data_IF_092164111051
#
_entry.id   IF_092164111051
#
_cell.length_a   1.000
_cell.length_b   1.000
_cell.length_c   1.000
_cell.angle_alpha   90.00
_cell.angle_beta   90.00
_cell.angle_gamma   90.00
#
_symmetry.space_group_name_H-M   'P 1'
#
loop_
_entity.id
_entity.type
_entity.pdbx_description
1 polymer ?
#
# COMPACT_ATOMS: atom_id res chain seq x y z
N UNK A 1 43.84 -39.52 50.84
CA UNK A 1 43.23 -37.73 50.47
C UNK A 1 42.97 -36.92 51.09
N UNK A 2 43.78 -36.06 51.30
CA UNK A 2 43.35 -34.97 52.20
C UNK A 2 42.45 -33.64 51.80
N UNK A 3 41.55 -33.85 52.15
CA UNK A 3 40.56 -32.14 51.62
C UNK A 3 41.34 -30.91 52.62
N UNK A 4 41.15 -29.85 51.60
CA UNK A 4 41.68 -28.30 52.52
C UNK A 4 41.11 -28.16 53.86
N UNK A 5 39.61 -28.12 53.89
CA UNK A 5 38.69 -28.11 55.04
C UNK A 5 38.02 -29.62 55.31
N UNK A 6 39.02 -30.25 56.51
CA UNK A 6 38.71 -31.39 57.04
C UNK A 6 37.57 -32.02 57.84
N UNK A 7 36.14 -31.68 57.06
CA UNK A 7 35.07 -31.96 56.87
C UNK A 7 34.35 -33.26 56.98
N UNK A 8 34.27 -34.03 57.99
CA UNK A 8 33.26 -35.58 57.22
C UNK A 8 31.45 -34.80 57.67
N UNK A 9 30.54 -34.98 56.57
CA UNK A 9 31.17 -35.85 55.37
C UNK A 9 30.95 -34.24 54.41
N UNK A 10 31.90 -34.26 53.48
CA UNK A 10 32.35 -33.24 52.48
C UNK A 10 31.43 -32.52 51.72
N UNK A 11 30.22 -33.32 51.55
CA UNK A 11 28.88 -32.18 51.26
C UNK A 11 28.23 -32.52 52.46
N UNK A 12 27.28 -30.93 52.66
CA UNK A 12 26.54 -30.80 53.73
C UNK A 12 25.14 -31.96 53.65
N UNK A 13 24.99 -32.29 54.90
CA UNK A 13 23.69 -33.08 55.05
C UNK A 13 22.21 -32.91 54.14
N UNK A 14 22.28 -31.33 54.04
CA UNK A 14 20.65 -30.95 54.18
C UNK A 14 21.22 -29.53 52.64
N UNK A 15 20.51 -29.10 52.09
CA UNK A 15 20.36 -28.45 51.20
C UNK A 15 20.77 -27.20 52.01
N UNK A 16 21.68 -26.12 51.65
CA UNK A 16 21.88 -24.44 52.54
C UNK A 16 20.82 -23.55 51.29
N UNK A 17 20.08 -22.97 52.17
CA UNK A 17 19.35 -21.41 51.61
C UNK A 17 20.66 -20.32 52.00
N UNK A 18 20.84 -20.37 50.52
CA UNK A 18 22.06 -18.78 50.39
C UNK A 18 21.39 -18.03 49.68
N UNK A 19 21.44 -16.57 49.68
CA UNK A 19 21.20 -15.96 48.65
C UNK A 19 22.56 -15.49 47.67
N UNK A 20 22.17 -15.36 46.56
CA UNK A 20 22.53 -15.78 45.20
C UNK A 20 22.45 -14.16 44.51
N UNK A 21 23.68 -13.86 44.03
CA UNK A 21 23.66 -12.16 42.90
C UNK A 21 23.99 -12.56 41.81
N UNK A 22 23.25 -12.18 41.12
CA UNK A 22 23.28 -12.02 39.60
C UNK A 22 24.82 -11.48 39.25
N UNK A 23 25.75 -12.37 38.76
CA UNK A 23 27.02 -11.81 38.19
C UNK A 23 26.63 -10.75 36.84
N UNK A 24 26.85 -9.60 36.65
CA UNK A 24 26.95 -9.00 35.51
C UNK A 24 28.43 -8.60 34.43
N UNK A 25 28.67 -8.67 33.49
CA UNK A 25 29.68 -8.52 32.72
C UNK A 25 29.33 -6.78 32.16
N UNK A 26 30.73 -6.04 32.65
CA UNK A 26 30.10 -4.90 32.31
C UNK A 26 31.28 -4.05 31.59
N UNK A 27 30.91 -3.14 30.39
CA UNK A 27 31.56 -2.42 29.16
C UNK A 27 31.70 -1.21 29.45
N UNK A 28 32.96 -0.66 29.04
CA UNK A 28 32.86 1.29 29.55
C UNK A 28 32.10 1.49 27.83
N UNK A 29 31.56 2.64 28.08
CA UNK A 29 30.27 3.32 26.88
C UNK A 29 31.03 3.47 25.87
N UNK A 30 32.81 3.49 25.79
CA UNK A 30 33.29 3.63 24.63
C UNK A 30 34.29 2.80 24.19
N UNK A 31 34.07 1.43 24.74
CA UNK A 31 34.45 0.07 24.25
C UNK A 31 33.74 0.07 22.49
N UNK A 32 34.44 -0.45 22.03
CA UNK A 32 34.68 -0.51 20.84
C UNK A 32 33.31 -2.10 20.64
N UNK A 33 32.33 -1.28 19.78
CA UNK A 33 30.66 -2.32 20.02
C UNK A 33 31.50 -3.53 19.00
N UNK A 34 32.37 -4.06 17.92
CA UNK A 34 32.67 -5.00 17.73
C UNK A 34 33.16 -6.31 18.77
N UNK A 35 34.40 -5.25 19.35
CA UNK A 35 35.29 -5.93 19.68
C UNK A 35 34.33 -6.58 21.15
N UNK A 36 33.40 -6.00 21.47
CA UNK A 36 32.50 -6.41 22.81
C UNK A 36 31.32 -7.69 21.73
N UNK A 37 31.11 -7.48 20.48
CA UNK A 37 30.22 -8.75 19.89
C UNK A 37 30.90 -9.79 19.74
N UNK A 38 32.24 -9.69 19.35
CA UNK A 38 33.16 -10.51 19.16
C UNK A 38 33.68 -11.94 20.55
N UNK A 39 33.70 -10.44 21.98
CA UNK A 39 33.66 -11.45 22.90
C UNK A 39 32.82 -11.98 23.61
N UNK A 40 31.63 -11.85 23.20
CA UNK A 40 30.02 -12.17 23.51
C UNK A 40 30.05 -13.78 22.63
N UNK A 41 30.60 -13.52 20.94
CA UNK A 41 30.94 -15.20 20.52
C UNK A 41 31.74 -15.79 20.86
N UNK A 42 32.95 -15.66 21.55
CA UNK A 42 33.66 -16.27 21.92
C UNK A 42 33.37 -16.91 23.77
N UNK A 43 32.44 -16.11 24.56
CA UNK A 43 31.46 -16.87 25.78
C UNK A 43 30.63 -17.10 25.26
N UNK A 44 30.16 -17.45 24.40
CA UNK A 44 28.58 -17.85 24.30
C UNK A 44 28.85 -19.10 23.31
N UNK A 45 30.68 -19.76 23.20
CA UNK A 45 30.96 -20.57 21.99
C UNK A 45 31.00 -21.93 22.97
N UNK A 46 30.38 -23.11 21.97
CA UNK A 46 30.89 -24.59 22.68
C UNK A 46 31.46 -24.77 23.85
N UNK A 47 32.82 -24.32 23.30
CA UNK A 47 34.46 -24.45 23.49
C UNK A 47 33.91 -23.69 25.35
N UNK A 48 33.82 -22.51 25.91
CA UNK A 48 34.20 -22.18 26.79
C UNK A 48 32.67 -22.61 27.71
N UNK A 49 31.62 -22.69 27.29
CA UNK A 49 30.15 -23.36 27.88
C UNK A 49 30.46 -24.40 28.43
N UNK A 50 30.97 -25.58 27.38
CA UNK A 50 31.40 -27.07 28.08
C UNK A 50 32.43 -26.74 28.98
N UNK A 51 34.04 -25.53 29.30
CA UNK A 51 35.00 -25.74 30.23
C UNK A 51 34.45 -25.01 31.69
N UNK A 52 33.45 -24.13 31.29
CA UNK A 52 33.17 -23.62 32.77
C UNK A 52 32.00 -24.24 33.59
N UNK A 53 31.29 -25.34 32.93
CA UNK A 53 30.08 -26.10 33.24
C UNK A 53 28.99 -25.44 33.69
N UNK A 54 28.71 -24.32 33.07
CA UNK A 54 27.33 -23.60 33.23
C UNK A 54 26.63 -23.61 32.27
N UNK A 55 25.50 -23.54 32.70
CA UNK A 55 24.07 -23.41 31.58
C UNK A 55 23.83 -21.63 31.53
N UNK A 56 24.89 -21.52 30.32
CA UNK A 56 24.89 -19.79 29.95
C UNK A 56 23.67 -20.25 28.93
N UNK A 57 23.25 -19.24 28.62
CA UNK A 57 21.57 -19.65 27.49
C UNK A 57 21.90 -17.88 27.12
N UNK A 58 21.86 -17.76 26.13
CA UNK A 58 21.93 -16.27 25.21
C UNK A 58 20.36 -15.27 25.32
N UNK A 59 19.50 -16.28 25.37
CA UNK A 59 18.21 -15.22 26.00
C UNK A 59 17.72 -14.56 27.37
N UNK A 60 18.58 -15.18 28.11
CA UNK A 60 19.06 -14.85 29.84
C UNK A 60 20.26 -13.32 29.67
N UNK A 61 20.46 -12.96 28.64
CA UNK A 61 21.81 -11.63 28.60
C UNK A 61 21.07 -10.62 29.26
N UNK A 62 19.99 -10.53 28.74
CA UNK A 62 18.87 -9.06 29.32
C UNK A 62 18.21 -9.43 30.73
N UNK A 63 18.26 -10.71 31.31
CA UNK A 63 16.93 -10.73 32.03
C UNK A 63 17.47 -9.87 33.66
N UNK A 64 18.69 -9.85 33.96
CA UNK A 64 19.21 -8.82 35.19
C UNK A 64 19.97 -7.61 34.66
N UNK A 65 19.39 -7.24 33.47
CA UNK A 65 20.18 -6.10 33.11
C UNK A 65 20.64 -4.76 33.95
N UNK A 66 21.20 -4.19 35.13
CA UNK A 66 21.30 -3.25 35.89
C UNK A 66 21.32 -2.04 35.09
N UNK A 67 22.00 -2.08 33.99
CA UNK A 67 22.76 -1.20 33.44
C UNK A 67 22.83 -0.96 31.80
N UNK A 68 22.15 0.20 30.98
CA UNK A 68 22.01 0.04 29.51
C UNK A 68 22.57 -0.84 28.53
N UNK A 69 21.84 -1.84 27.46
CA UNK A 69 22.86 -2.58 27.06
C UNK A 69 23.51 -2.09 25.85
N UNK A 70 24.89 -2.57 25.69
CA UNK A 70 25.87 -1.81 24.71
C UNK A 70 25.06 -2.28 23.25
N UNK A 71 26.28 -1.87 22.26
CA UNK A 71 25.40 -1.65 20.91
C UNK A 71 26.43 -2.86 20.55
N UNK A 72 27.49 -3.42 21.17
CA UNK A 72 28.11 -4.64 21.03
C UNK A 72 27.12 -6.13 21.14
N UNK A 73 26.36 -5.69 22.12
CA UNK A 73 25.91 -7.07 23.07
C UNK A 73 24.34 -7.01 21.93
N UNK A 74 23.48 -5.68 21.43
CA UNK A 74 22.81 -6.01 20.32
C UNK A 74 23.33 -6.16 19.27
N UNK A 75 24.05 -5.72 18.53
CA UNK A 75 25.20 -6.40 17.31
C UNK A 75 25.23 -8.21 17.43
N UNK A 76 25.17 -8.86 18.51
CA UNK A 76 25.63 -9.85 18.98
C UNK A 76 24.12 -10.48 19.13
N UNK A 77 23.14 -10.31 19.82
CA UNK A 77 22.01 -10.54 19.70
C UNK A 77 20.72 -10.79 18.71
N UNK A 78 21.60 -9.83 17.57
CA UNK A 78 20.68 -9.41 16.22
C UNK A 78 21.67 -10.81 15.89
N UNK A 79 22.79 -10.89 15.78
CA UNK A 79 23.37 -12.50 14.73
C UNK A 79 22.48 -13.80 14.71
N UNK A 80 22.12 -14.05 15.77
CA UNK A 80 21.23 -15.24 15.50
C UNK A 80 19.75 -15.15 15.39
N UNK A 81 19.16 -14.05 15.73
CA UNK A 81 17.55 -13.95 14.94
C UNK A 81 17.23 -14.13 13.81
N UNK A 82 17.29 -15.41 13.81
CA UNK A 82 16.82 -15.79 12.72
C UNK A 82 15.17 -15.08 12.41
N UNK A 83 15.60 -14.74 10.84
CA UNK A 83 15.09 -13.62 10.28
C UNK A 83 13.34 -14.18 10.32
N UNK A 84 12.61 -15.03 10.81
CA UNK A 84 11.16 -15.46 11.32
C UNK A 84 11.08 -15.59 12.72
N UNK A 85 11.50 -14.91 13.70
CA UNK A 85 10.89 -15.02 15.01
C UNK A 85 9.48 -15.72 14.85
N UNK A 86 8.90 -16.69 15.22
CA UNK A 86 7.27 -16.87 15.17
C UNK A 86 6.61 -16.07 15.58
N UNK A 87 6.85 -14.77 16.42
CA UNK A 87 6.02 -13.59 16.36
C UNK A 87 6.33 -12.90 15.99
N UNK A 88 7.05 -12.67 14.74
CA UNK A 88 7.03 -11.93 13.52
C UNK A 88 6.41 -12.53 12.80
N UNK A 89 6.56 -14.14 12.51
CA UNK A 89 5.28 -14.50 11.61
C UNK A 89 3.98 -14.42 11.52
N UNK A 90 3.53 -14.25 13.24
CA UNK A 90 1.57 -14.18 13.74
C UNK A 90 1.94 -12.35 13.59
N UNK A 91 3.01 -11.56 14.00
CA UNK A 91 2.33 -10.45 13.66
C UNK A 91 2.27 -10.10 12.23
N UNK A 92 3.25 -10.86 11.08
CA UNK A 92 2.77 -10.04 9.92
C UNK A 92 1.71 -11.22 9.29
N UNK A 93 1.23 -12.67 9.70
CA UNK A 93 0.20 -13.45 9.25
C UNK A 93 -1.25 -12.12 9.86
N UNK A 94 -0.76 -11.98 11.15
CA UNK A 94 -2.34 -10.81 11.61
C UNK A 94 -2.03 -9.68 10.93
N UNK A 95 -0.79 -8.89 10.24
CA UNK A 95 -0.66 -7.84 9.55
C UNK A 95 -0.96 -7.66 8.38
N UNK A 96 -0.68 -8.53 7.82
CA UNK A 96 -1.21 -9.21 6.21
C UNK A 96 -3.10 -8.90 5.81
N UNK A 97 -3.77 -9.52 6.99
CA UNK A 97 -5.25 -8.97 6.66
C UNK A 97 -5.41 -8.14 7.19
N UNK A 98 -4.65 -7.25 7.69
CA UNK A 98 -4.96 -5.93 7.95
C UNK A 98 -4.53 -5.05 6.68
N UNK A 99 -3.61 -5.37 6.32
CA UNK A 99 -3.00 -4.38 4.90
C UNK A 99 -3.83 -4.95 3.73
N UNK A 100 -4.33 -6.05 3.29
CA UNK A 100 -5.57 -6.49 2.38
C UNK A 100 -6.52 -5.26 2.77
N UNK A 101 -7.07 -5.09 3.99
CA UNK A 101 -8.26 -4.59 4.36
C UNK A 101 -7.63 -2.88 4.38
N UNK A 102 -7.03 -2.32 4.94
CA UNK A 102 -6.74 -0.87 4.96
C UNK A 102 -5.73 -0.67 3.83
N UNK A 103 -5.02 -1.30 2.90
CA UNK A 103 -4.76 -1.18 1.31
C UNK A 103 -6.04 -1.10 0.57
N UNK A 104 -7.24 -2.11 0.70
CA UNK A 104 -7.94 -2.07 -0.30
C UNK A 104 -8.98 -0.44 -0.01
N UNK A 105 -9.00 0.10 1.40
CA UNK A 105 -9.20 1.49 1.83
C UNK A 105 -8.85 2.23 1.13
N UNK A 106 -7.24 1.99 1.07
CA UNK A 106 -6.34 3.15 0.61
C UNK A 106 -6.69 3.17 -0.95
N UNK A 107 -6.30 2.07 -1.68
CA UNK A 107 -6.60 1.89 -2.74
C UNK A 107 -8.14 2.57 -3.65
N UNK A 108 -8.97 2.61 -2.45
CA UNK A 108 -10.82 3.17 -2.93
C UNK A 108 -10.10 4.66 -2.47
N UNK A 109 -9.92 4.87 -1.45
CA UNK A 109 -9.39 6.23 -1.18
C UNK A 109 -8.30 7.22 -2.00
N UNK A 110 -7.57 6.67 -2.45
CA UNK A 110 -6.45 7.16 -3.37
C UNK A 110 -7.06 7.07 -4.62
N UNK A 111 -8.22 6.16 -5.43
CA UNK A 111 -9.03 6.35 -6.58
C UNK A 111 -9.87 7.17 -6.37
N UNK A 112 -10.37 7.21 -4.92
CA UNK A 112 -11.24 8.70 -5.63
C UNK A 112 -10.51 10.26 -5.14
N UNK A 113 -9.57 9.85 -4.31
CA UNK A 113 -8.54 11.12 -4.68
C UNK A 113 -7.97 11.15 -6.32
N UNK A 114 -7.74 10.48 -6.76
CA UNK A 114 -7.11 10.79 -8.07
C UNK A 114 -8.53 10.36 -8.95
N UNK A 115 -9.53 10.52 -8.39
CA UNK A 115 -10.59 10.52 -9.33
C UNK A 115 -10.15 11.42 -10.95
N UNK A 116 -10.75 10.45 -11.78
CA UNK A 116 -10.45 11.11 -13.42
C UNK A 116 -11.68 11.55 -13.41
N UNK A 117 -11.28 13.11 -12.76
CA UNK A 117 -12.36 14.40 -13.00
C UNK A 117 -12.12 14.51 -14.46
N UNK A 118 -13.70 14.85 -14.72
CA UNK A 118 -13.08 15.38 -16.23
C UNK A 118 -13.13 16.68 -15.84
N UNK A 119 -11.67 17.04 -16.63
CA UNK A 119 -11.39 18.47 -16.47
C UNK A 119 -11.84 18.68 -17.77
N UNK A 120 -11.70 20.51 -17.40
CA UNK A 120 -12.41 21.80 -18.77
C UNK A 120 -12.05 20.94 -19.87
N UNK A 121 -10.83 20.83 -20.15
CA UNK A 121 -9.97 20.27 -21.32
C UNK A 121 -10.64 18.83 -22.06
N UNK A 122 -11.13 17.89 -20.72
CA UNK A 122 -12.40 17.11 -21.98
C UNK A 122 -13.29 17.32 -22.19
N UNK A 123 -14.02 18.01 -21.44
CA UNK A 123 -15.41 18.71 -21.99
C UNK A 123 -15.50 19.52 -23.43
N UNK A 124 -13.69 20.20 -23.30
CA UNK A 124 -13.70 20.81 -24.44
C UNK A 124 -13.76 19.78 -26.05
N UNK A 125 -12.89 18.54 -25.22
CA UNK A 125 -12.75 17.95 -26.42
C UNK A 125 -14.22 16.95 -26.70
N UNK A 126 -15.07 16.80 -26.09
CA UNK A 126 -16.28 16.52 -26.11
C UNK A 126 -17.05 17.51 -27.11
N UNK A 127 -17.11 18.58 -27.03
CA UNK A 127 -17.78 19.62 -27.47
C UNK A 127 -17.11 19.93 -28.85
N UNK A 128 -15.74 19.64 -29.22
CA UNK A 128 -15.07 19.25 -31.11
C UNK A 128 -15.62 18.15 -31.09
N UNK A 129 -15.95 16.80 -30.88
CA UNK A 129 -16.33 15.96 -31.01
C UNK A 129 -17.77 15.82 -31.76
N UNK A 130 -18.93 16.79 -30.98
CA UNK A 130 -19.94 17.62 -31.22
C UNK A 130 -20.17 18.19 -32.59
N UNK A 131 -19.35 19.67 -32.95
CA UNK A 131 -19.13 19.88 -33.87
C UNK A 131 -18.21 19.46 -35.17
N UNK A 132 -17.90 18.21 -35.21
CA UNK A 132 -17.52 17.10 -36.35
C UNK A 132 -18.55 16.81 -37.05
N UNK A 133 -19.63 16.35 -35.63
CA UNK A 133 -20.57 15.76 -35.69
C UNK A 133 -21.31 16.92 -37.11
N UNK A 134 -21.88 17.76 -36.52
CA UNK A 134 -22.43 18.87 -37.03
C UNK A 134 -21.60 19.17 -38.57
N UNK A 135 -20.06 18.93 -38.54
CA UNK A 135 -19.65 19.33 -40.18
C UNK A 135 -20.50 18.06 -40.87
N UNK A 136 -20.37 17.03 -40.58
CA UNK A 136 -20.16 15.91 -41.36
C UNK A 136 -22.18 16.11 -41.43
N UNK A 137 -22.67 16.24 -41.10
CA UNK A 137 -24.09 16.70 -41.55
C UNK A 137 -24.50 17.91 -42.48
N UNK A 138 -23.62 18.84 -42.13
CA UNK A 138 -23.27 20.12 -43.07
C UNK A 138 -22.97 19.16 -44.81
N UNK A 139 -21.53 18.75 -44.51
CA UNK A 139 -21.32 18.29 -45.62
C UNK A 139 -22.34 17.49 -46.38
N UNK A 140 -22.87 16.59 -45.89
CA UNK A 140 -24.48 15.69 -46.09
C UNK A 140 -25.09 16.30 -46.53
N UNK A 141 -25.86 17.37 -46.29
CA UNK A 141 -26.49 18.62 -46.64
C UNK A 141 -26.20 19.34 -48.02
N UNK A 142 -24.68 19.69 -48.22
CA UNK A 142 -24.04 19.86 -49.15
C UNK A 142 -24.37 19.29 -50.46
N UNK A 143 -23.91 18.00 -50.47
CA UNK A 143 -24.09 17.25 -51.17
C UNK A 143 -25.32 16.77 -51.68
N UNK A 144 -26.60 16.80 -51.16
CA UNK A 144 -27.72 16.04 -51.04
C UNK A 144 -27.99 14.86 -51.03
N UNK A 145 -26.99 13.87 -50.33
CA UNK A 145 -27.27 12.66 -50.11
C UNK A 145 -27.58 12.58 -48.32
N UNK A 146 -28.77 12.70 -48.16
CA UNK A 146 -29.65 11.99 -47.10
C UNK A 146 -29.64 10.90 -47.24
N UNK A 147 -29.22 10.03 -46.69
CA UNK A 147 -28.87 8.53 -46.12
C UNK A 147 -30.35 8.46 -44.82
N UNK A 148 -31.08 8.03 -44.55
CA UNK A 148 -32.10 7.41 -43.55
C UNK A 148 -30.83 6.55 -42.70
N UNK A 149 -30.32 5.92 -43.12
CA UNK A 149 -29.24 5.15 -42.60
C UNK A 149 -28.41 5.44 -41.44
N UNK A 150 -28.00 6.54 -42.79
CA UNK A 150 -26.84 7.44 -41.74
C UNK A 150 -26.64 8.85 -40.65
N UNK A 151 -27.94 9.01 -41.30
CA UNK A 151 -28.90 9.91 -40.34
C UNK A 151 -29.08 9.47 -38.64
N UNK A 152 -29.49 7.94 -38.93
CA UNK A 152 -29.99 7.21 -37.34
C UNK A 152 -28.30 6.75 -36.90
N UNK A 153 -27.46 6.56 -37.55
CA UNK A 153 -26.18 6.51 -36.75
C UNK A 153 -25.65 7.57 -36.14
N UNK A 154 -25.90 8.93 -36.47
CA UNK A 154 -25.45 10.22 -36.10
C UNK A 154 -26.04 10.52 -35.06
N UNK A 155 -27.35 10.35 -34.79
CA UNK A 155 -28.31 10.56 -34.07
C UNK A 155 -27.88 9.53 -32.47
N UNK A 156 -27.84 7.77 -32.69
CA UNK A 156 -27.27 7.05 -31.86
C UNK A 156 -25.58 7.23 -31.73
N UNK A 157 -24.71 7.92 -32.18
CA UNK A 157 -23.17 8.59 -31.67
C UNK A 157 -23.65 9.84 -30.86
N UNK A 158 -24.46 10.64 -31.01
CA UNK A 158 -24.96 11.39 -30.04
C UNK A 158 -25.36 11.38 -28.77
N UNK A 159 -26.07 10.34 -29.22
CA UNK A 159 -27.07 9.68 -27.60
C UNK A 159 -26.05 8.94 -27.28
N UNK A 160 -24.82 8.37 -27.22
CA UNK A 160 -23.74 7.45 -26.99
C UNK A 160 -23.14 8.43 -26.20
N UNK A 161 -22.50 10.26 -26.76
CA UNK A 161 -21.82 11.40 -26.49
C UNK A 161 -22.44 11.52 -25.53
N UNK A 162 -23.80 11.40 -25.24
CA UNK A 162 -24.06 12.19 -23.77
C UNK A 162 -24.30 11.56 -22.90
N UNK A 163 -24.79 9.98 -23.12
CA UNK A 163 -24.56 9.68 -22.38
C UNK A 163 -23.65 9.11 -21.23
N UNK A 164 -22.35 8.92 -21.99
CA UNK A 164 -21.05 8.93 -21.80
C UNK A 164 -20.10 10.24 -21.00
N UNK A 165 -21.26 11.28 -21.24
CA UNK A 165 -20.60 12.48 -20.30
C UNK A 165 -21.36 12.63 -19.07
N UNK A 166 -22.44 12.40 -19.27
CA UNK A 166 -23.88 12.15 -18.06
C UNK A 166 -23.40 10.87 -17.49
N UNK A 167 -23.22 9.66 -17.68
CA UNK A 167 -22.65 8.65 -16.56
C UNK A 167 -20.91 8.76 -16.39
N UNK A 168 -21.10 10.20 -16.35
CA UNK A 168 -19.37 10.48 -15.85
C UNK A 168 -19.98 11.93 -15.10
N UNK A 169 -21.26 12.41 -15.09
CA UNK A 169 -21.48 13.54 -14.09
C UNK A 169 -21.77 13.43 -12.62
N UNK A 170 -21.57 12.29 -12.25
CA UNK A 170 -21.23 12.06 -10.77
C UNK A 170 -19.80 12.45 -9.93
N UNK A 171 -18.95 12.70 -10.96
CA UNK A 171 -17.43 12.59 -10.89
C UNK A 171 -17.21 14.40 -11.26
N UNK A 172 -17.79 15.43 -11.67
CA UNK A 172 -17.08 16.19 -12.81
C UNK A 172 -16.49 17.37 -11.15
N UNK A 173 -15.46 17.43 -11.43
CA UNK A 173 -14.84 19.31 -11.18
C UNK A 173 -14.44 20.30 -12.27
N UNK A 174 -15.90 20.85 -13.02
CA UNK A 174 -15.28 22.09 -13.23
C UNK A 174 -15.34 23.28 -12.94
N UNK A 175 -13.97 23.49 -13.71
CA UNK A 175 -13.51 25.24 -12.94
C UNK A 175 -15.26 25.85 -13.78
N UNK A 176 -15.20 25.75 -14.81
CA UNK A 176 -16.73 26.50 -15.57
C UNK A 176 -17.29 25.63 -15.65
N UNK A 177 -18.67 25.94 -14.91
CA UNK A 177 -19.80 24.91 -14.75
C UNK A 177 -21.03 24.73 -16.01
N UNK A 178 -20.54 26.23 -16.88
CA UNK A 178 -21.31 26.59 -18.09
C UNK A 178 -20.93 25.69 -19.05
N UNK A 179 -20.27 25.11 -19.24
CA UNK A 179 -19.30 24.22 -19.86
C UNK A 179 -19.97 23.07 -20.22
N UNK A 180 -20.38 22.36 -19.28
CA UNK A 180 -21.85 21.64 -19.13
C UNK A 180 -22.84 22.14 -19.83
N UNK A 181 -23.63 22.77 -19.60
CA UNK A 181 -24.73 23.48 -19.86
C UNK A 181 -24.34 23.86 -21.56
N UNK A 182 -23.27 24.51 -22.16
CA UNK A 182 -23.08 24.50 -23.14
C UNK A 182 -22.96 22.85 -24.09
N UNK A 183 -22.29 21.68 -23.92
CA UNK A 183 -22.42 21.03 -24.18
C UNK A 183 -23.48 20.34 -24.85
N UNK A 184 -24.54 20.25 -23.54
CA UNK A 184 -26.00 20.03 -23.70
C UNK A 184 -26.83 20.43 -24.24
N UNK A 185 -26.68 22.07 -24.88
CA UNK A 185 -27.56 22.58 -25.21
C UNK A 185 -26.92 21.96 -26.91
N UNK A 186 -25.55 22.28 -27.49
CA UNK A 186 -25.29 21.88 -28.48
C UNK A 186 -25.26 20.62 -28.86
N UNK A 187 -25.61 19.20 -27.83
CA UNK A 187 -25.97 18.08 -28.34
C UNK A 187 -27.45 17.72 -28.55
N UNK A 188 -27.80 18.69 -28.01
CA UNK A 188 -29.75 18.95 -27.92
C UNK A 188 -30.05 19.67 -29.07
N UNK A 189 -28.92 20.72 -29.51
CA UNK A 189 -29.55 20.99 -30.98
C UNK A 189 -28.94 20.58 -32.61
N UNK A 190 -28.08 19.62 -32.05
CA UNK A 190 -27.62 18.91 -33.57
C UNK A 190 -28.63 17.44 -33.10
N UNK A 191 -28.76 17.15 -32.20
CA UNK A 191 -29.69 16.16 -32.25
C UNK A 191 -31.42 16.55 -33.15
N UNK A 192 -32.16 17.79 -32.69
CA UNK A 192 -33.16 17.97 -33.04
C UNK A 192 -33.35 18.77 -34.39
N UNK A 193 -31.94 19.21 -35.06
CA UNK A 193 -31.68 19.27 -36.33
C UNK A 193 -31.67 17.81 -37.31
N UNK A 194 -30.87 16.76 -36.90
CA UNK A 194 -31.14 16.17 -36.87
C UNK A 194 -32.70 15.49 -37.60
N UNK A 195 -32.95 15.18 -35.92
CA UNK A 195 -34.65 14.71 -36.38
C UNK A 195 -35.15 15.40 -37.44
N UNK A 196 -35.37 16.60 -37.45
CA UNK A 196 -36.05 17.51 -38.93
C UNK A 196 -35.73 17.17 -40.12
N UNK A 197 -34.19 16.27 -40.40
CA UNK A 197 -33.63 15.80 -41.58
C UNK A 197 -33.91 14.67 -42.36
N UNK A 198 -34.33 13.95 -40.58
CA UNK A 198 -34.96 12.42 -40.75
C UNK A 198 -36.47 12.56 -41.33
N UNK A 199 -37.00 13.48 -40.72
CA UNK A 199 -38.06 14.06 -41.18
C UNK A 199 -38.97 14.21 -42.90
N UNK A 200 -37.91 15.21 -43.11
CA UNK A 200 -37.72 15.93 -44.03
C UNK A 200 -37.31 14.59 -45.28
N UNK A 201 -36.38 13.78 -45.32
CA UNK A 201 -35.87 12.75 -46.24
C UNK A 201 -37.32 11.52 -46.10
N UNK A 202 -37.75 11.74 -45.25
CA UNK A 202 -38.97 10.28 -44.88
C UNK A 202 -40.08 11.34 -45.61
N UNK A 203 -40.49 12.28 -45.87
CA UNK A 203 -41.54 12.55 -46.76
C UNK A 203 -41.03 13.12 -47.90
N UNK A 204 -39.83 13.47 -48.50
CA UNK A 204 -39.59 13.19 -49.85
C UNK A 204 -39.49 11.72 -50.46
N UNK A 205 -39.48 11.08 -49.84
CA UNK A 205 -39.43 9.71 -50.22
C UNK A 205 -40.70 8.88 -50.20
N UNK A 206 -41.80 9.87 -49.70
CA UNK A 206 -43.27 8.98 -50.14
C UNK A 206 -43.60 9.74 -51.32
#
# INVERSE_FOLDING_TARGET
MAYTYNTIPPVPAKDIDAVGVNLQIVAHSKADPEAVSKLLEVMYSPTVINRINQKVEEKNITTAATYPISKGTIAFLKRNDSFLSKDMVDLLANGLGLLVTVGSFLIFALRWLKGSKLDDLEIQGYIVKVSAIEKEIGEMEQTGSFNLTDLSQLAFKLTTLKSEVLGKNNRITLKDPALMDTFLSSVADTRNYVMILMERTRTDLK
#
